data_IF_285364241700
#
_entry.id   IF_285364241700
#
_cell.length_a   1.000
_cell.length_b   1.000
_cell.length_c   1.000
_cell.angle_alpha   90.00
_cell.angle_beta   90.00
_cell.angle_gamma   90.00
#
_symmetry.space_group_name_H-M   'P 1'
#
loop_
_entity.id
_entity.type
_entity.pdbx_description
1 polymer ?
#
# COMPACT_ATOMS: atom_id res chain seq x y z
N UNK A 1 35.42 58.80 39.12
CA UNK A 1 34.62 59.61 39.25
C UNK A 1 33.23 59.42 39.30
N UNK A 2 32.51 58.95 40.72
CA UNK A 2 31.01 59.00 40.79
C UNK A 2 30.53 57.76 40.52
N UNK A 3 29.55 56.80 40.51
CA UNK A 3 28.86 56.77 42.07
C UNK A 3 27.36 56.84 41.73
N UNK A 4 26.81 55.97 42.85
CA UNK A 4 25.53 56.18 43.35
C UNK A 4 24.42 55.68 42.25
N UNK A 5 23.89 54.52 42.57
CA UNK A 5 22.68 53.58 43.31
C UNK A 5 21.39 54.08 42.69
N UNK A 6 20.35 52.74 42.72
CA UNK A 6 18.88 52.65 43.09
C UNK A 6 17.80 52.81 42.34
N UNK A 7 16.93 52.68 41.79
CA UNK A 7 15.97 51.94 42.64
C UNK A 7 14.82 51.06 41.97
N UNK A 8 14.52 50.24 42.64
CA UNK A 8 13.73 49.04 42.75
C UNK A 8 12.78 48.82 42.08
N UNK A 9 12.28 47.64 41.22
CA UNK A 9 10.50 47.27 41.11
C UNK A 9 10.36 46.20 40.88
N UNK A 10 10.11 45.68 42.04
CA UNK A 10 9.39 44.04 42.06
C UNK A 10 8.17 44.00 41.33
N UNK A 11 8.15 43.30 40.00
CA UNK A 11 6.80 42.79 39.95
C UNK A 11 5.53 41.64 40.46
N UNK A 12 5.21 41.67 41.21
CA UNK A 12 4.86 40.59 41.85
C UNK A 12 4.36 39.10 41.05
N UNK A 13 5.11 37.76 41.68
CA UNK A 13 5.11 36.67 41.23
C UNK A 13 3.69 36.02 41.54
N UNK A 14 2.78 36.02 40.31
CA UNK A 14 1.25 35.04 40.60
C UNK A 14 1.49 33.83 41.37
N UNK A 15 1.37 34.17 42.58
CA UNK A 15 1.28 32.52 43.25
C UNK A 15 0.30 31.35 42.78
N UNK A 16 0.31 30.85 41.99
CA UNK A 16 0.01 29.75 41.26
C UNK A 16 -0.51 28.70 42.42
N UNK A 17 -1.53 29.11 42.94
CA UNK A 17 -2.31 28.09 44.33
C UNK A 17 -2.29 26.21 43.42
N UNK A 18 -1.30 25.58 43.81
CA UNK A 18 -1.30 24.21 43.47
C UNK A 18 -1.94 23.58 44.43
N UNK A 19 -3.62 23.32 43.84
CA UNK A 19 -4.68 22.69 44.94
C UNK A 19 -3.84 21.51 45.42
N UNK A 20 -3.93 21.31 46.62
CA UNK A 20 -3.21 20.18 47.14
C UNK A 20 -4.38 19.25 47.57
N UNK A 21 -4.55 18.71 46.58
CA UNK A 21 -5.63 17.56 46.84
C UNK A 21 -4.93 16.47 47.68
N UNK A 22 -5.93 16.29 48.29
CA UNK A 22 -6.05 14.64 49.85
C UNK A 22 -5.39 13.20 48.99
N UNK A 23 -4.38 12.37 49.34
CA UNK A 23 -4.13 11.72 49.03
C UNK A 23 -4.72 10.88 48.39
N UNK A 24 -5.81 10.48 48.69
CA UNK A 24 -6.96 9.33 48.55
C UNK A 24 -7.44 9.45 46.84
N UNK A 25 -7.20 10.91 46.63
CA UNK A 25 -8.04 11.90 44.96
C UNK A 25 -6.99 11.89 44.21
N UNK A 26 -5.40 11.87 44.56
CA UNK A 26 -4.56 11.71 43.89
C UNK A 26 -4.72 10.05 43.39
N UNK A 27 -4.60 8.89 44.47
CA UNK A 27 -4.55 8.11 44.03
C UNK A 27 -5.74 7.65 43.32
N UNK A 28 -6.96 8.13 43.15
CA UNK A 28 -8.22 7.52 42.27
C UNK A 28 -8.02 8.41 41.15
N UNK A 29 -7.50 9.66 41.08
CA UNK A 29 -6.97 10.26 40.03
C UNK A 29 -6.10 9.49 38.80
N UNK A 30 -5.02 8.94 39.19
CA UNK A 30 -3.72 8.60 39.10
C UNK A 30 -4.26 6.90 38.19
N UNK A 31 -5.23 6.11 39.04
CA UNK A 31 -5.63 4.83 38.42
C UNK A 31 -6.42 5.36 37.44
N UNK A 32 -7.62 6.39 37.41
CA UNK A 32 -8.40 6.46 36.19
C UNK A 32 -7.47 6.72 35.04
N UNK A 33 -6.48 7.79 35.34
CA UNK A 33 -5.36 7.89 33.91
C UNK A 33 -4.47 6.89 33.35
N UNK A 34 -4.13 5.90 34.39
CA UNK A 34 -3.48 4.24 33.82
C UNK A 34 -4.20 3.78 33.22
N UNK A 35 -6.00 3.81 33.90
CA UNK A 35 -6.93 2.71 33.32
C UNK A 35 -7.25 3.34 31.78
N UNK A 36 -7.34 4.46 31.31
CA UNK A 36 -8.02 5.32 30.61
C UNK A 36 -6.31 5.00 28.99
N UNK A 37 -4.96 5.32 29.92
CA UNK A 37 -4.12 5.04 28.92
C UNK A 37 -3.85 3.15 27.98
N UNK A 38 -4.38 2.53 29.12
CA UNK A 38 -3.89 0.59 28.83
C UNK A 38 -5.46 0.46 28.09
N UNK A 39 -6.52 1.04 28.35
CA UNK A 39 -7.85 1.29 27.43
C UNK A 39 -7.36 1.38 25.58
N UNK A 40 -6.69 2.89 26.16
CA UNK A 40 -6.45 3.67 24.28
C UNK A 40 -5.78 2.70 23.48
N UNK A 41 -4.54 2.19 24.55
CA UNK A 41 -3.15 1.37 23.37
C UNK A 41 -3.87 0.21 23.33
N UNK A 42 -4.87 -0.32 24.31
CA UNK A 42 -5.68 -2.17 23.21
C UNK A 42 -6.48 -1.85 22.37
N UNK A 43 -7.09 -0.57 22.51
CA UNK A 43 -8.30 -0.50 21.38
C UNK A 43 -7.20 -0.02 19.97
N UNK A 44 -6.10 0.83 20.08
CA UNK A 44 -5.94 1.33 19.24
C UNK A 44 -5.24 -0.17 18.28
N UNK A 45 -4.25 -1.41 19.11
CA UNK A 45 -3.89 -2.47 19.17
C UNK A 45 -5.25 -3.82 18.09
N UNK A 46 -6.08 -3.22 18.51
CA UNK A 46 -7.18 -4.55 18.42
C UNK A 46 -7.27 -4.01 16.91
N UNK A 47 -7.88 -2.16 17.05
CA UNK A 47 -8.31 -1.94 15.43
C UNK A 47 -7.20 -2.31 14.40
N UNK A 48 -5.76 -2.33 14.71
CA UNK A 48 -4.89 -2.16 13.84
C UNK A 48 -4.79 -4.11 13.09
N UNK A 49 -5.03 -4.65 14.35
CA UNK A 49 -4.60 -6.14 13.84
C UNK A 49 -6.45 -6.84 13.41
N UNK A 50 -7.14 -6.19 13.00
CA UNK A 50 -8.42 -5.84 12.63
C UNK A 50 -8.40 -5.20 11.16
N UNK A 51 -8.13 -4.52 11.08
CA UNK A 51 -7.72 -3.57 9.71
C UNK A 51 -6.32 -4.34 9.04
N UNK A 52 -5.67 -4.89 9.36
CA UNK A 52 -4.40 -5.90 8.52
C UNK A 52 -4.87 -7.07 8.23
N UNK A 53 -5.58 -7.54 8.66
CA UNK A 53 -6.80 -8.56 8.64
C UNK A 53 -7.39 -8.64 7.07
N UNK A 54 -8.21 -7.06 7.49
CA UNK A 54 -8.89 -6.98 6.39
C UNK A 54 -8.48 -6.78 4.94
N UNK A 55 -7.08 -5.62 5.26
CA UNK A 55 -5.99 -5.46 4.04
C UNK A 55 -5.76 -7.00 2.83
N UNK A 56 -5.02 -7.97 4.40
CA UNK A 56 -4.31 -8.99 3.57
C UNK A 56 -5.74 -10.16 2.52
N UNK A 57 -6.29 -10.22 3.78
CA UNK A 57 -7.80 -11.05 2.77
C UNK A 57 -7.78 -10.48 1.35
N UNK A 58 -7.90 -8.78 1.12
CA UNK A 58 -8.25 -8.31 -0.49
C UNK A 58 -6.83 -8.51 -0.87
N UNK A 59 -6.20 -8.27 -0.67
CA UNK A 59 -4.77 -9.09 -1.47
C UNK A 59 -4.75 -10.46 -1.72
N UNK A 60 -5.01 -11.37 -1.19
CA UNK A 60 -5.37 -12.89 -1.50
C UNK A 60 -6.06 -13.31 -2.44
N UNK A 61 -7.05 -12.43 -1.90
CA UNK A 61 -8.33 -12.72 -3.14
C UNK A 61 -7.87 -12.02 -4.42
N UNK A 62 -7.28 -11.26 -4.51
CA UNK A 62 -6.42 -10.28 -5.69
C UNK A 62 -5.37 -11.32 -6.64
N UNK A 63 -4.67 -12.23 -5.54
CA UNK A 63 -3.45 -12.77 -6.04
C UNK A 63 -4.02 -14.44 -6.71
N UNK A 64 -5.40 -14.50 -5.93
CA UNK A 64 -6.34 -15.70 -7.13
C UNK A 64 -6.69 -15.60 -8.76
N UNK A 65 -6.84 -14.11 -8.12
CA UNK A 65 -7.81 -13.84 -9.65
C UNK A 65 -6.48 -13.49 -10.33
N UNK A 66 -5.22 -12.81 -9.76
CA UNK A 66 -4.44 -12.83 -10.89
C UNK A 66 -3.63 -14.49 -11.38
N UNK A 67 -3.58 -15.31 -10.93
CA UNK A 67 -3.24 -16.92 -11.04
C UNK A 67 -4.15 -16.82 -12.06
N UNK A 68 -5.59 -16.65 -12.18
CA UNK A 68 -6.56 -17.69 -13.04
C UNK A 68 -6.25 -16.79 -14.45
N UNK A 69 -5.99 -15.63 -14.18
CA UNK A 69 -5.69 -14.67 -15.54
C UNK A 69 -4.43 -14.80 -16.20
N UNK A 70 -3.38 -15.34 -15.30
CA UNK A 70 -2.21 -14.97 -15.70
C UNK A 70 -1.65 -16.57 -16.44
N UNK A 71 -2.90 -17.92 -16.21
CA UNK A 71 -3.25 -19.01 -17.41
C UNK A 71 -3.31 -18.48 -18.43
N UNK A 72 -3.90 -17.49 -18.75
CA UNK A 72 -4.69 -17.29 -19.99
C UNK A 72 -3.33 -16.64 -20.77
N UNK A 73 -2.23 -16.06 -20.26
CA UNK A 73 -0.99 -15.33 -21.02
C UNK A 73 0.43 -17.18 -21.48
N UNK A 74 0.33 -17.89 -20.30
CA UNK A 74 1.27 -18.53 -20.13
C UNK A 74 0.35 -19.77 -21.30
N UNK A 75 -0.89 -20.16 -21.78
CA UNK A 75 -1.19 -20.51 -22.83
C UNK A 75 -0.77 -20.03 -23.80
N UNK A 76 -0.67 -18.92 -24.10
CA UNK A 76 -0.34 -18.04 -25.47
C UNK A 76 1.39 -18.37 -25.36
N UNK A 77 2.23 -18.05 -24.83
CA UNK A 77 3.41 -18.31 -24.57
C UNK A 77 4.04 -19.78 -24.94
N UNK A 78 3.19 -20.87 -24.56
CA UNK A 78 3.39 -22.20 -24.94
C UNK A 78 2.65 -22.52 -26.60
N UNK A 79 2.23 -21.25 -27.14
CA UNK A 79 1.98 -21.78 -28.52
C UNK A 79 0.85 -22.05 -28.63
N UNK A 80 -0.52 -21.66 -28.03
CA UNK A 80 -1.97 -22.22 -27.75
C UNK A 80 -2.38 -21.40 -28.18
N UNK A 81 -2.20 -19.92 -29.14
CA UNK A 81 -3.09 -19.06 -29.50
C UNK A 81 -2.24 -18.25 -30.63
N UNK A 82 -3.02 -17.51 -31.40
CA UNK A 82 -2.45 -16.30 -32.46
C UNK A 82 -2.17 -15.00 -31.59
N UNK A 83 -1.74 -14.00 -32.70
CA UNK A 83 -1.63 -12.89 -32.34
C UNK A 83 -2.96 -12.13 -32.06
N UNK A 84 -3.45 -12.53 -32.50
CA UNK A 84 -4.91 -11.35 -32.10
C UNK A 84 -5.40 -12.00 -30.70
N UNK A 85 -5.15 -13.19 -30.38
CA UNK A 85 -5.42 -13.65 -28.51
C UNK A 85 -4.83 -12.40 -27.63
N UNK A 86 -3.63 -12.06 -28.30
CA UNK A 86 -3.02 -11.00 -27.35
C UNK A 86 -3.87 -9.61 -27.04
N UNK A 87 -5.01 -9.10 -28.07
CA UNK A 87 -5.86 -8.13 -27.36
C UNK A 87 -7.04 -8.75 -26.64
N UNK A 88 -7.44 -10.04 -26.52
CA UNK A 88 -7.70 -10.15 -25.23
C UNK A 88 -7.56 -10.30 -24.18
N UNK A 89 -6.06 -11.06 -24.26
CA UNK A 89 -5.34 -11.00 -22.76
C UNK A 89 -4.96 -9.67 -22.01
N UNK A 90 -4.86 -8.51 -23.34
CA UNK A 90 -4.55 -7.18 -22.49
C UNK A 90 -5.70 -6.29 -22.31
N UNK A 91 -7.02 -7.13 -22.62
CA UNK A 91 -8.22 -6.47 -21.76
C UNK A 91 -8.59 -7.41 -20.46
N UNK A 92 -8.18 -8.57 -20.42
CA UNK A 92 -8.28 -9.27 -19.42
C UNK A 92 -7.39 -8.58 -17.54
N UNK A 93 -5.76 -8.14 -18.36
CA UNK A 93 -5.43 -7.06 -17.61
C UNK A 93 -5.45 -5.74 -17.32
N UNK A 94 -5.89 -5.21 -18.53
CA UNK A 94 -6.43 -3.76 -18.04
C UNK A 94 -7.87 -3.88 -17.33
N UNK A 95 -9.03 -4.57 -17.37
CA UNK A 95 -9.65 -5.26 -15.93
C UNK A 95 -8.87 -5.96 -14.51
N UNK A 96 -7.71 -6.27 -14.53
CA UNK A 96 -7.25 -6.59 -13.34
C UNK A 96 -6.89 -5.54 -13.08
N UNK A 97 -6.24 -4.66 -13.80
CA UNK A 97 -5.60 -3.57 -13.25
C UNK A 97 -6.47 -2.58 -12.62
N UNK A 98 -7.90 -2.38 -13.30
CA UNK A 98 -8.43 -1.84 -12.38
C UNK A 98 -8.95 -2.34 -11.35
N UNK A 99 -9.21 -3.82 -11.15
CA UNK A 99 -9.54 -4.16 -9.86
C UNK A 99 -8.81 -4.01 -8.67
N UNK A 100 -7.39 -3.93 -8.91
CA UNK A 100 -6.26 -4.11 -8.27
C UNK A 100 -6.42 -2.51 -7.65
N UNK A 101 -6.29 -1.75 -8.95
CA UNK A 101 -6.60 -0.22 -7.92
C UNK A 101 -7.94 0.28 -7.39
N UNK A 102 -8.95 -0.27 -7.23
CA UNK A 102 -10.45 -0.02 -6.79
C UNK A 102 -9.73 -0.96 -5.22
N UNK A 103 -9.01 -2.00 -5.38
CA UNK A 103 -8.92 -2.63 -3.82
C UNK A 103 -7.61 -2.20 -3.48
N UNK A 104 -6.89 -1.07 -4.01
CA UNK A 104 -6.04 -0.21 -3.18
C UNK A 104 -6.73 0.87 -2.13
N UNK A 105 -7.70 1.55 -2.75
CA UNK A 105 -8.97 2.58 -2.43
C UNK A 105 -9.34 1.37 -0.95
N UNK A 106 -9.58 0.29 -0.96
CA UNK A 106 -10.11 -0.19 0.00
C UNK A 106 -9.42 -0.94 0.87
N UNK A 107 -7.91 -0.66 1.36
CA UNK A 107 -6.97 -0.89 2.36
C UNK A 107 -6.97 0.03 2.78
N UNK A 108 -6.54 -0.38 4.53
CA UNK A 108 -6.20 0.54 4.80
C UNK A 108 -4.85 0.93 5.78
N UNK A 109 -3.70 -0.26 4.82
CA UNK A 109 -2.69 -0.03 5.42
C UNK A 109 -1.35 0.95 4.16
N UNK A 110 -1.15 2.00 4.32
CA UNK A 110 -0.16 2.73 3.51
C UNK A 110 0.97 2.17 2.27
N UNK A 111 1.17 0.78 2.91
CA UNK A 111 2.25 0.37 2.40
C UNK A 111 1.56 -0.73 1.35
N UNK A 112 0.43 -0.73 1.64
CA UNK A 112 -0.72 -1.94 0.55
C UNK A 112 -0.89 -1.10 -0.06
N UNK A 113 -1.74 0.15 -0.02
CA UNK A 113 -1.83 0.51 -0.83
C UNK A 113 -1.28 1.20 -2.17
N UNK A 114 0.32 1.83 -1.58
CA UNK A 114 1.27 2.11 -2.84
C UNK A 114 1.49 0.48 -3.57
N UNK A 115 1.69 -0.49 -2.92
CA UNK A 115 2.02 -1.86 -3.89
C UNK A 115 1.32 -1.87 -4.36
N UNK A 116 0.16 -1.91 -4.28
CA UNK A 116 -1.04 -2.29 -5.28
C UNK A 116 -1.50 -1.22 -6.39
N UNK A 117 -0.84 -0.10 -5.64
CA UNK A 117 -0.91 1.17 -6.87
C UNK A 117 0.09 0.82 -7.96
N UNK A 118 1.21 0.28 -7.63
CA UNK A 118 2.51 -0.32 -8.20
C UNK A 118 1.84 -1.58 -9.28
N UNK A 119 1.48 -2.51 -8.56
CA UNK A 119 0.84 -3.43 -9.35
C UNK A 119 -0.06 -3.30 -10.04
N UNK A 120 -1.03 -2.19 -9.92
CA UNK A 120 -2.35 -1.92 -11.43
C UNK A 120 -1.62 -1.07 -12.04
N UNK A 121 -0.38 -0.47 -11.95
CA UNK A 121 0.43 0.48 -12.98
C UNK A 121 0.88 -0.80 -13.67
N UNK A 122 1.63 -1.17 -13.37
CA UNK A 122 2.64 -2.10 -14.05
C UNK A 122 1.75 -3.03 -14.67
N UNK A 123 0.68 -3.79 -14.69
CA UNK A 123 -0.40 -4.47 -15.45
C UNK A 123 -1.04 -3.35 -16.16
N UNK A 124 -1.27 -2.28 -16.07
CA UNK A 124 -2.31 -1.35 -17.34
C UNK A 124 -1.03 -1.34 -18.07
N UNK A 125 0.66 -1.07 -17.78
CA UNK A 125 1.42 -0.86 -19.21
C UNK A 125 1.58 -2.04 -20.00
N UNK A 126 0.95 -3.66 -19.27
CA UNK A 126 1.61 -4.39 -19.91
C UNK A 126 0.27 -4.97 -21.11
N UNK A 127 -0.61 -4.43 -20.46
CA UNK A 127 -2.11 -4.14 -21.23
C UNK A 127 -1.76 -3.58 -22.80
N UNK A 128 -1.36 -2.41 -22.30
CA UNK A 128 -1.07 -1.59 -23.33
C UNK A 128 -0.01 -2.05 -24.10
N UNK A 129 1.55 -2.36 -23.41
CA UNK A 129 2.53 -2.80 -24.61
C UNK A 129 1.76 -4.24 -25.48
N UNK A 130 1.02 -5.17 -24.60
CA UNK A 130 0.08 -6.14 -25.92
C UNK A 130 -0.39 -5.63 -26.78
N UNK A 131 -1.11 -4.83 -26.87
CA UNK A 131 -2.21 -3.81 -27.49
C UNK A 131 -1.62 -3.80 -28.87
N UNK A 132 -0.31 -2.79 -28.34
CA UNK A 132 0.08 -2.13 -29.25
C UNK A 132 1.36 -3.24 -30.03
N UNK A 133 1.80 -4.12 -29.65
CA UNK A 133 2.32 -5.38 -30.23
C UNK A 133 1.37 -5.89 -30.92
N UNK A 134 -0.02 -6.62 -30.77
CA UNK A 134 -1.25 -6.99 -31.63
C UNK A 134 -1.28 -6.22 -32.50
N UNK A 135 -1.41 -5.05 -32.40
CA UNK A 135 -2.03 -3.75 -33.40
C UNK A 135 -1.09 -3.43 -34.40
N UNK A 136 0.34 -3.70 -34.46
CA UNK A 136 1.06 -3.45 -35.57
C UNK A 136 1.18 -3.86 -36.18
N UNK A 137 1.61 -3.11 -37.61
CA UNK A 137 1.31 -3.91 -38.62
C UNK A 137 2.80 -4.80 -38.94
N UNK A 138 2.83 -6.01 -39.86
CA UNK A 138 3.60 -7.18 -39.71
C UNK A 138 5.01 -6.53 -39.90
N UNK A 139 4.86 -5.93 -40.92
CA UNK A 139 6.18 -5.13 -41.72
C UNK A 139 6.71 -3.93 -40.70
N UNK A 140 6.22 -3.59 -39.61
CA UNK A 140 6.69 -2.77 -38.97
C UNK A 140 7.44 -3.37 -37.47
N UNK A 141 8.86 -3.52 -37.54
CA UNK A 141 9.86 -3.61 -36.39
C UNK A 141 9.35 -3.21 -35.02
N UNK A 142 9.40 -3.45 -34.27
CA UNK A 142 9.61 -2.63 -32.39
C UNK A 142 10.50 -2.16 -32.66
N UNK A 143 10.04 -0.96 -31.64
CA UNK A 143 10.92 0.23 -31.67
C UNK A 143 11.79 -0.41 -30.74
N UNK A 144 13.56 -0.09 -30.26
CA UNK A 144 13.97 -0.82 -29.12
C UNK A 144 13.48 -0.32 -27.47
N UNK A 145 12.91 0.99 -27.69
CA UNK A 145 11.64 1.30 -26.93
C UNK A 145 11.23 0.38 -26.44
N UNK A 146 10.20 -0.26 -26.90
CA UNK A 146 8.58 -0.83 -26.78
C UNK A 146 9.45 -2.81 -25.81
N UNK A 147 10.41 -2.84 -26.48
CA UNK A 147 10.83 -4.03 -25.39
C UNK A 147 10.58 -3.53 -24.11
N UNK A 148 11.98 -2.39 -24.05
CA UNK A 148 11.98 -2.01 -22.66
C UNK A 148 10.84 -1.65 -21.92
N UNK A 149 10.00 -0.98 -22.08
CA UNK A 149 8.80 -0.68 -21.12
C UNK A 149 8.03 -1.77 -21.39
N UNK A 150 7.68 -2.85 -22.10
CA UNK A 150 7.36 -4.17 -21.30
C UNK A 150 8.19 -4.93 -20.67
N UNK A 151 9.45 -4.71 -20.39
CA UNK A 151 10.48 -5.34 -19.01
C UNK A 151 10.22 -4.47 -18.14
N UNK A 152 10.06 -3.11 -18.23
CA UNK A 152 9.51 -1.71 -17.19
C UNK A 152 8.63 -2.30 -16.30
N UNK A 153 7.27 -3.04 -16.96
CA UNK A 153 6.13 -3.06 -16.94
C UNK A 153 5.99 -4.42 -16.27
N UNK A 154 6.44 -5.42 -16.48
CA UNK A 154 6.77 -6.70 -16.05
C UNK A 154 7.61 -6.62 -14.69
N UNK A 155 8.39 -6.32 -14.61
CA UNK A 155 9.54 -5.93 -13.58
C UNK A 155 8.41 -4.94 -12.48
N UNK A 156 8.18 -4.24 -12.51
CA UNK A 156 6.92 -3.23 -11.81
C UNK A 156 5.91 -3.84 -11.11
N UNK A 157 4.89 -4.96 -11.97
CA UNK A 157 4.29 -6.05 -11.51
C UNK A 157 4.74 -6.97 -10.43
N UNK A 158 5.98 -7.35 -10.85
CA UNK A 158 6.89 -8.51 -9.79
C UNK A 158 6.93 -7.80 -8.93
N UNK A 159 7.78 -7.29 -8.91
CA UNK A 159 8.10 -6.15 -7.63
C UNK A 159 7.38 -6.20 -6.77
N UNK A 160 6.01 -5.74 -6.98
CA UNK A 160 5.05 -4.76 -6.50
C UNK A 160 4.30 -6.69 -5.47
N UNK A 161 3.61 -7.16 -6.47
CA UNK A 161 3.26 -8.57 -6.13
C UNK A 161 4.07 -9.59 -5.34
N UNK A 162 5.46 -9.15 -5.05
CA UNK A 162 6.12 -9.51 -4.03
C UNK A 162 6.60 -9.32 -2.74
N UNK A 163 6.12 -7.80 -3.24
CA UNK A 163 6.04 -7.20 -1.57
C UNK A 163 4.93 -7.32 -0.54
N UNK A 164 3.64 -7.32 -1.69
CA UNK A 164 2.51 -7.63 -1.35
C UNK A 164 2.10 -8.63 -0.74
N UNK A 165 3.08 -10.19 -1.40
CA UNK A 165 3.31 -11.55 -0.46
C UNK A 165 3.74 -11.62 0.26
N UNK A 166 5.06 -10.82 1.12
CA UNK A 166 6.01 -10.49 2.02
C UNK A 166 5.20 -9.99 2.80
N UNK A 167 4.20 -8.76 3.00
CA UNK A 167 3.53 -8.54 3.37
C UNK A 167 1.68 -8.95 4.09
N UNK A 168 1.56 -9.81 3.28
CA UNK A 168 0.35 -10.56 3.39
C UNK A 168 1.09 -12.09 2.93
N UNK A 169 1.42 -13.23 3.92
CA UNK A 169 1.85 -14.30 3.49
C UNK A 169 0.40 -15.61 2.96
N UNK A 170 -0.48 -15.47 2.69
CA UNK A 170 -1.52 -16.24 2.09
C UNK A 170 -1.55 -15.52 0.91
N UNK A 171 -1.40 -14.59 0.47
CA UNK A 171 -1.45 -14.30 -1.00
C UNK A 171 -0.81 -15.31 -1.60
N UNK A 172 -1.43 -15.76 -2.74
CA UNK A 172 -0.88 -16.79 -3.08
C UNK A 172 0.26 -16.73 -4.24
N UNK A 173 1.94 -17.37 -4.50
CA UNK A 173 2.92 -16.77 -5.31
C UNK A 173 2.64 -16.82 -6.81
N UNK A 174 2.93 -15.62 -6.70
CA UNK A 174 2.93 -14.98 -8.61
C UNK A 174 4.21 -15.81 -9.28
N UNK A 175 3.47 -16.79 -10.08
CA UNK A 175 4.88 -17.05 -11.08
C UNK A 175 5.55 -16.41 -11.57
N UNK A 176 7.21 -16.54 -11.82
CA UNK A 176 8.02 -15.61 -12.23
C UNK A 176 7.94 -15.34 -13.92
N UNK A 177 7.81 -14.51 -14.28
CA UNK A 177 7.82 -14.02 -16.29
C UNK A 177 8.76 -14.64 -16.21
N UNK A 178 8.64 -15.88 -17.56
CA UNK A 178 9.43 -16.62 -17.94
C UNK A 178 10.24 -15.87 -19.59
#
# INVERSE_FOLDING_TARGET
MAGWCFHAERKPKRVTKLASWPPKKRLVSALTGVLLIMCGATACWVVRQIDSHNDCAVVEQLGHQWIAMAQSVTALENGQGERRDLVAIADKESSMSDDIRAASGSVSSPALKNQLGKWAQGTALLANSQRDYANRPPQMNPSSGEDADYYHAAVMTYEAAQALLMACPNMPPVPPAN
#
